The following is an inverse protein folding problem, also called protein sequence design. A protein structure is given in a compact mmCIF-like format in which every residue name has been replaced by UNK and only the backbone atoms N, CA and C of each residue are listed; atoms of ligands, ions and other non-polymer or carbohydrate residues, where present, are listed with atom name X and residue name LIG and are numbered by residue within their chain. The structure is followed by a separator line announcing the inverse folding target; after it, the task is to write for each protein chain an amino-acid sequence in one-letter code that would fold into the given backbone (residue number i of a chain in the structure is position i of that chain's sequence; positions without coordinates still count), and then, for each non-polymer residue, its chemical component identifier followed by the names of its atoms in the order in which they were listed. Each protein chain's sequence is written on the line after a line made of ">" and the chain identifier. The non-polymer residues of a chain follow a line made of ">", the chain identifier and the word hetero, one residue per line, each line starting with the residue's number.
data_IF_836259281232
#
_entry.id   IF_836259281232
#
_cell.length_a   1.000
_cell.length_b   1.000
_cell.length_c   1.000
_cell.angle_alpha   90.00
_cell.angle_beta   90.00
_cell.angle_gamma   90.00
#
_symmetry.space_group_name_H-M   'P 1'
#
loop_
_entity.id
_entity.type
_entity.pdbx_description
1 polymer ?
#
# COMPACT_ATOMS: atom_id res chain seq x y z
N UNK A 1 -6.09 17.33 20.99
CA UNK A 1 -7.45 17.76 20.25
C UNK A 1 -7.58 16.76 18.94
N UNK A 2 -7.93 15.67 19.20
CA UNK A 2 -8.31 14.33 18.11
C UNK A 2 -9.34 15.21 17.06
N UNK A 3 -8.40 15.54 16.37
CA UNK A 3 -9.25 15.91 14.91
C UNK A 3 -10.27 14.45 14.56
N UNK A 4 -11.44 14.92 14.05
CA UNK A 4 -12.59 13.86 13.54
C UNK A 4 -12.19 13.68 12.74
N UNK A 5 -11.40 12.09 12.68
CA UNK A 5 -11.24 11.37 11.43
C UNK A 5 -12.30 10.86 10.39
N UNK A 6 -12.03 11.00 9.20
CA UNK A 6 -13.14 10.61 8.66
C UNK A 6 -13.95 8.78 9.11
N UNK A 7 -15.15 8.94 9.33
CA UNK A 7 -16.18 7.66 9.22
C UNK A 7 -15.26 6.23 8.38
N UNK A 8 -14.59 5.80 9.23
CA UNK A 8 -13.84 4.61 9.03
C UNK A 8 -15.33 3.68 7.78
N UNK A 9 -14.58 3.71 6.54
CA UNK A 9 -15.10 2.88 5.49
C UNK A 9 -14.49 1.77 5.78
N UNK A 10 -15.39 0.69 6.28
CA UNK A 10 -15.73 -0.76 6.54
C UNK A 10 -15.13 -1.85 5.36
N UNK A 11 -15.06 -1.40 4.01
CA UNK A 11 -14.66 -2.16 2.41
C UNK A 11 -13.15 -2.64 3.21
N UNK A 12 -12.83 -3.87 2.97
CA UNK A 12 -11.24 -4.46 3.21
C UNK A 12 -10.66 -3.95 2.39
N UNK A 13 -9.15 -3.60 2.47
CA UNK A 13 -8.36 -3.20 1.26
C UNK A 13 -8.09 -4.55 0.17
N UNK A 14 -8.03 -4.30 -0.75
CA UNK A 14 -8.30 -5.22 -1.97
C UNK A 14 -7.03 -6.36 -1.72
N UNK A 15 -5.92 -5.66 -1.56
CA UNK A 15 -4.37 -6.51 -0.80
C UNK A 15 -4.20 -7.31 0.42
N UNK A 16 -5.35 -6.76 1.40
CA UNK A 16 -5.26 -7.88 2.47
C UNK A 16 -5.71 -9.27 1.68
N UNK A 17 -6.73 -9.71 0.88
CA UNK A 17 -7.36 -10.81 0.17
C UNK A 17 -6.08 -11.59 -0.58
N UNK A 18 -5.98 -12.55 0.15
CA UNK A 18 -5.16 -14.00 -0.99
C UNK A 18 -5.48 -13.79 -2.03
N UNK A 19 -4.66 -14.31 -3.39
CA UNK A 19 -5.26 -14.78 -4.15
C UNK A 19 -6.23 -15.91 -4.96
N UNK A 20 -6.23 -16.83 -3.73
CA UNK A 20 -7.35 -17.57 -3.87
C UNK A 20 -8.78 -17.22 -2.80
N UNK A 21 -9.12 -15.82 -2.03
CA UNK A 21 -9.82 -15.40 -1.41
C UNK A 21 -10.65 -14.37 -2.72
N UNK A 22 -9.86 -13.74 -3.30
CA UNK A 22 -10.25 -13.18 -4.47
C UNK A 22 -10.57 -14.04 -5.18
N UNK A 23 -10.40 -15.04 -6.02
CA UNK A 23 -10.83 -15.99 -6.95
C UNK A 23 -12.52 -16.12 -6.33
N UNK A 24 -12.32 -16.81 -4.92
CA UNK A 24 -13.70 -16.75 -3.79
C UNK A 24 -14.91 -15.67 -4.22
N UNK A 25 -14.23 -14.96 -4.15
CA UNK A 25 -15.21 -13.75 -4.11
C UNK A 25 -15.74 -13.74 -5.55
N UNK A 26 -14.47 -13.39 -7.02
CA UNK A 26 -15.14 -13.50 -7.88
C UNK A 26 -16.11 -14.96 -8.77
N UNK A 27 -15.80 -15.87 -8.04
CA UNK A 27 -16.82 -16.58 -8.06
C UNK A 27 -18.26 -16.22 -7.29
N UNK A 28 -18.37 -15.86 -6.38
CA UNK A 28 -19.78 -15.05 -5.79
C UNK A 28 -20.67 -14.46 -6.45
N UNK A 29 -19.84 -13.24 -7.35
CA UNK A 29 -20.23 -12.21 -8.38
C UNK A 29 -20.61 -12.25 -9.14
N UNK A 30 -20.20 -14.18 -9.54
CA UNK A 30 -20.57 -14.56 -10.80
C UNK A 30 -19.20 -14.21 -11.93
N UNK A 31 -18.01 -13.97 -11.70
CA UNK A 31 -17.01 -13.74 -12.38
C UNK A 31 -15.87 -15.07 -12.84
N UNK A 32 -15.80 -15.62 -13.83
CA UNK A 32 -14.47 -16.32 -13.75
C UNK A 32 -13.08 -16.16 -13.10
N UNK A 33 -12.37 -17.31 -12.98
CA UNK A 33 -11.44 -16.85 -11.74
C UNK A 33 -10.37 -16.49 -12.35
N UNK A 34 -9.94 -16.59 -13.93
CA UNK A 34 -8.90 -15.66 -14.46
C UNK A 34 -8.90 -14.11 -14.44
N UNK A 35 -10.45 -13.64 -13.86
CA UNK A 35 -10.49 -12.32 -13.66
C UNK A 35 -9.34 -11.92 -12.53
N UNK A 36 -9.06 -13.14 -11.71
CA UNK A 36 -8.06 -12.31 -10.81
C UNK A 36 -6.65 -12.58 -11.08
N UNK A 37 -6.17 -12.73 -12.00
CA UNK A 37 -4.88 -12.44 -12.54
C UNK A 37 -5.13 -10.74 -12.82
N UNK A 38 -6.17 -10.74 -13.81
CA UNK A 38 -6.33 -9.54 -14.15
C UNK A 38 -6.16 -8.15 -13.48
N UNK A 39 -6.65 -8.57 -12.64
CA UNK A 39 -7.26 -7.17 -11.52
C UNK A 39 -5.56 -7.29 -11.06
N UNK A 40 -5.33 -8.26 -10.73
CA UNK A 40 -3.79 -8.44 -9.96
C UNK A 40 -2.93 -7.68 -10.83
N UNK A 41 -2.51 -7.94 -12.10
CA UNK A 41 -1.77 -7.24 -13.06
C UNK A 41 -1.81 -5.87 -13.30
N UNK A 42 -3.57 -5.57 -13.14
CA UNK A 42 -3.71 -4.01 -13.25
C UNK A 42 -2.85 -3.08 -11.98
N UNK A 43 -3.22 -3.85 -10.74
CA UNK A 43 -2.44 -2.94 -9.22
C UNK A 43 -0.98 -2.68 -9.30
N UNK A 44 -0.68 -4.25 -9.29
CA UNK A 44 0.97 -4.70 -9.55
C UNK A 44 1.47 -4.10 -10.22
N UNK A 45 1.38 -3.82 -11.38
CA UNK A 45 2.02 -3.97 -13.24
C UNK A 45 1.56 -2.43 -13.67
N UNK A 46 0.64 -2.58 -13.86
CA UNK A 46 0.11 -1.01 -14.61
C UNK A 46 -0.49 -0.11 -13.61
N UNK A 47 -0.21 -0.05 -12.39
CA UNK A 47 -0.27 1.36 -11.33
C UNK A 47 -1.45 2.04 -11.74
N UNK A 48 -3.07 1.16 -11.64
CA UNK A 48 -3.61 2.35 -12.08
C UNK A 48 -4.09 2.64 -10.49
N UNK A 49 -5.16 3.97 -10.91
CA UNK A 49 -5.67 4.73 -9.47
C UNK A 49 -6.46 4.57 -8.84
N UNK A 50 -7.14 3.56 -9.75
CA UNK A 50 -9.12 3.18 -9.18
C UNK A 50 -9.39 2.18 -9.86
N UNK A 51 -10.18 1.17 -9.47
CA UNK A 51 -10.96 0.35 -10.51
C UNK A 51 -11.96 0.63 -11.72
N UNK A 52 -11.89 1.88 -11.64
CA UNK A 52 -12.69 2.66 -13.16
C UNK A 52 -11.80 2.46 -14.08
N UNK A 53 -10.22 2.61 -13.78
CA UNK A 53 -9.28 2.60 -14.92
C UNK A 53 -8.75 1.27 -15.05
N UNK A 54 -9.49 0.02 -14.90
CA UNK A 54 -9.66 -0.95 -15.57
C UNK A 54 -10.42 -1.28 -16.60
N UNK A 55 -9.82 -1.33 -17.89
CA UNK A 55 -10.37 -0.87 -18.98
C UNK A 55 -11.00 -2.32 -19.53
N UNK A 56 -10.01 -3.56 -19.12
CA UNK A 56 -10.61 -4.70 -20.05
C UNK A 56 -11.59 -6.13 -18.64
N UNK A 57 -11.84 -4.60 -17.90
CA UNK A 57 -12.94 -5.39 -17.09
C UNK A 57 -14.42 -4.93 -16.95
N UNK A 58 -15.58 -5.74 -17.21
CA UNK A 58 -16.94 -5.48 -17.24
C UNK A 58 -17.21 -4.22 -16.22
N UNK A 59 -17.68 -2.64 -16.89
CA UNK A 59 -18.05 -1.98 -16.08
C UNK A 59 -19.03 -2.19 -14.47
N UNK A 60 -19.82 -3.74 -14.88
CA UNK A 60 -20.25 -4.11 -13.46
C UNK A 60 -19.20 -4.65 -12.63
N UNK A 61 -18.43 -5.16 -12.87
CA UNK A 61 -17.31 -5.63 -12.20
C UNK A 61 -16.66 -4.85 -11.21
N UNK A 62 -16.11 -3.41 -12.21
CA UNK A 62 -15.15 -2.37 -11.72
C UNK A 62 -16.28 -1.72 -10.62
N UNK A 63 -17.51 -1.56 -10.95
CA UNK A 63 -18.66 -1.47 -9.74
C UNK A 63 -18.63 -2.09 -8.90
N UNK A 64 -19.11 -3.54 -8.80
CA UNK A 64 -18.73 -4.83 -7.58
C UNK A 64 -17.45 -4.26 -6.69
N UNK A 65 -16.06 -4.28 -7.47
CA UNK A 65 -15.17 -3.62 -7.05
C UNK A 65 -15.13 -2.78 -5.91
N UNK A 66 -15.47 -1.78 -6.92
CA UNK A 66 -15.48 -0.26 -5.69
C UNK A 66 -16.69 -0.23 -4.97
N UNK A 67 -17.59 -1.13 -4.90
CA UNK A 67 -18.38 -1.51 -3.82
C UNK A 67 -17.98 -2.25 -3.07
N UNK A 68 -17.30 -3.43 -2.51
CA UNK A 68 -17.00 -4.08 -1.67
C UNK A 68 -15.47 -3.87 -1.51
N UNK A 69 -14.40 -3.04 -1.74
CA UNK A 69 -12.99 -3.10 -1.61
C UNK A 69 -12.25 -1.94 -1.66
N UNK A 70 -11.28 -1.42 -1.13
CA UNK A 70 -10.60 -0.24 -1.07
C UNK A 70 -9.11 -0.87 -2.22
N UNK A 71 -9.46 0.03 -2.86
CA UNK A 71 -7.76 0.34 -3.60
C UNK A 71 -6.68 1.07 -2.86
N UNK A 72 -7.21 1.74 -1.93
CA UNK A 72 -6.29 2.67 -1.16
C UNK A 72 -6.91 3.10 -0.03
N UNK A 73 -6.32 2.33 1.12
CA UNK A 73 -6.26 2.58 2.39
C UNK A 73 -6.01 4.07 2.88
N UNK A 74 -4.89 4.46 2.66
CA UNK A 74 -3.53 5.41 3.02
C UNK A 74 -4.33 6.50 2.41
N UNK A 75 -3.56 7.36 3.08
CA UNK A 75 -3.09 8.96 2.18
C UNK A 75 -2.47 10.14 2.22
N UNK A 76 -1.95 10.59 1.71
CA UNK A 76 -0.44 11.30 1.51
C UNK A 76 -0.61 12.44 2.41
N UNK A 77 -0.13 12.33 3.59
CA UNK A 77 0.15 13.26 4.55
C UNK A 77 1.05 14.12 4.03
N UNK A 78 2.13 13.80 3.93
CA UNK A 78 3.61 14.79 3.25
C UNK A 78 4.20 14.61 2.52
N UNK A 79 4.65 14.50 1.89
CA UNK A 79 5.52 14.29 0.18
C UNK A 79 7.30 15.14 0.53
N UNK A 80 8.00 14.63 0.82
CA UNK A 80 9.25 15.10 0.85
C UNK A 80 10.53 14.38 -0.47
N UNK A 81 10.87 15.28 -1.31
CA UNK A 81 11.77 15.31 -2.49
C UNK A 81 13.46 15.91 -1.74
N UNK A 82 14.61 14.80 -1.77
CA UNK A 82 15.71 15.14 -1.82
C UNK A 82 16.45 15.48 -3.13
N UNK A 83 17.86 16.14 -3.22
CA UNK A 83 18.50 16.70 -4.22
C UNK A 83 18.95 15.14 -4.71
N UNK A 84 19.58 14.51 -4.15
CA UNK A 84 20.00 12.98 -4.44
C UNK A 84 18.59 12.10 -5.33
N UNK A 85 17.38 12.79 -5.32
CA UNK A 85 16.17 12.44 -6.24
C UNK A 85 15.47 11.06 -4.93
N UNK A 86 16.24 11.15 -3.74
CA UNK A 86 14.93 10.04 -2.44
C UNK A 86 13.82 10.94 -2.38
N UNK A 87 12.91 10.39 -2.53
CA UNK A 87 11.46 10.61 -2.48
C UNK A 87 11.19 9.88 -1.34
N UNK A 88 10.38 10.74 -0.26
CA UNK A 88 9.85 10.24 1.68
C UNK A 88 8.11 10.41 1.20
N UNK A 89 7.66 9.67 1.82
CA UNK A 89 6.31 9.85 1.83
C UNK A 89 5.76 9.63 3.12
N UNK A 90 4.86 10.67 3.75
CA UNK A 90 4.21 10.47 5.13
C UNK A 90 3.14 9.66 4.48
N UNK A 91 2.56 8.93 4.84
CA UNK A 91 1.42 8.11 5.06
C UNK A 91 0.48 7.92 5.95
N UNK A 92 -0.74 8.81 5.81
CA UNK A 92 -1.27 8.73 6.76
C UNK A 92 -3.06 7.44 7.11
N UNK A 93 -2.63 6.16 7.72
CA UNK A 93 -3.60 5.38 7.84
C UNK A 93 -4.94 5.71 8.27
N UNK A 94 -5.86 4.76 7.96
CA UNK A 94 -7.35 5.48 8.26
C UNK A 94 -7.79 5.13 9.93
N UNK A 95 -7.17 4.88 10.51
CA UNK A 95 -7.25 4.98 12.29
C UNK A 95 -6.96 6.13 12.62
N UNK A 96 -6.11 6.93 11.55
CA UNK A 96 -5.09 7.82 12.36
C UNK A 96 -3.64 7.58 13.14
N UNK A 97 -3.11 6.17 12.44
CA UNK A 97 -1.69 6.33 12.35
C UNK A 97 -0.97 6.60 11.21
N UNK A 98 0.07 6.73 11.34
CA UNK A 98 0.90 7.52 10.34
C UNK A 98 2.62 6.29 10.18
N UNK A 99 2.90 6.29 9.13
CA UNK A 99 4.05 5.44 8.34
C UNK A 99 4.69 5.89 7.75
N UNK A 100 6.11 5.93 7.39
CA UNK A 100 6.98 6.37 6.29
C UNK A 100 7.45 5.51 5.43
N UNK A 101 7.11 5.55 4.33
CA UNK A 101 7.84 5.06 2.96
C UNK A 101 8.89 5.44 2.56
N UNK A 102 9.93 5.18 1.43
CA UNK A 102 10.90 5.78 0.86
C UNK A 102 11.25 5.39 -0.53
N UNK A 103 11.51 6.28 -1.64
CA UNK A 103 12.23 5.83 -2.59
C UNK A 103 13.44 6.11 -2.64
N UNK A 104 14.49 5.37 -3.07
CA UNK A 104 16.03 4.98 -3.20
C UNK A 104 16.05 5.36 -4.82
N UNK A 105 17.11 6.25 -5.30
CA UNK A 105 17.64 6.66 -6.50
C UNK A 105 19.03 6.01 -6.65
N UNK A 106 19.18 4.98 -6.83
CA UNK A 106 20.59 4.98 -7.22
C UNK A 106 20.70 4.26 -8.62
N UNK A 107 22.10 5.16 -9.72
CA UNK A 107 22.01 4.56 -10.81
C UNK A 107 20.66 3.72 -11.60
N UNK A 108 20.61 2.92 -11.67
CA UNK A 108 19.65 2.12 -12.81
C UNK A 108 18.59 1.15 -11.18
N UNK A 109 19.32 1.54 -10.12
CA UNK A 109 18.47 0.74 -8.95
C UNK A 109 17.25 1.97 -8.79
N UNK A 110 16.36 1.27 -8.11
CA UNK A 110 14.76 1.77 -7.49
C UNK A 110 14.70 1.20 -6.40
N UNK A 111 15.36 1.50 -5.48
CA UNK A 111 14.76 0.90 -3.99
C UNK A 111 14.06 1.13 -3.42
N UNK A 112 12.98 0.91 -2.34
CA UNK A 112 12.28 1.16 -1.45
C UNK A 112 12.12 0.51 -0.01
N UNK A 113 12.24 1.36 0.71
CA UNK A 113 12.25 0.95 1.84
C UNK A 113 10.94 1.42 3.04
N UNK A 114 9.97 -0.19 3.25
CA UNK A 114 8.87 -0.07 3.78
C UNK A 114 8.66 -0.53 5.19
N UNK A 115 7.62 0.11 5.99
CA UNK A 115 7.52 0.03 7.42
C UNK A 115 6.48 -1.20 6.87
N UNK A 116 6.44 -2.36 8.56
CA UNK A 116 5.88 -3.49 8.85
C UNK A 116 5.05 -3.20 10.22
N UNK A 117 5.29 -2.13 10.73
CA UNK A 117 3.94 -1.83 11.85
C UNK A 117 4.06 -0.20 12.10
N UNK A 118 2.84 0.45 13.25
CA UNK A 118 3.09 1.77 12.98
C UNK A 118 3.59 1.91 14.72
N UNK A 119 5.29 2.39 14.72
CA UNK A 119 5.73 2.40 15.74
C UNK A 119 6.72 0.93 15.57
N UNK A 120 7.13 0.46 16.75
CA UNK A 120 8.21 -0.58 16.68
C UNK A 120 8.09 -1.08 18.65
N UNK A 121 8.13 -2.14 18.88
CA UNK A 121 8.10 -2.67 20.29
C UNK A 121 9.43 -3.21 20.54
N UNK A 122 10.71 -3.04 19.78
CA UNK A 122 11.85 -3.38 20.01
C UNK A 122 12.26 -2.44 21.10
N UNK A 123 12.15 -1.05 21.00
CA UNK A 123 13.22 -0.43 22.38
C UNK A 123 14.52 0.39 22.14
N UNK A 124 14.82 0.56 21.03
CA UNK A 124 16.33 0.41 20.52
C UNK A 124 16.27 1.81 20.56
N UNK A 125 17.37 2.31 21.59
CA UNK A 125 17.16 3.82 21.88
C UNK A 125 17.80 4.31 20.83
N UNK A 126 18.31 4.57 19.94
CA UNK A 126 18.60 5.18 18.75
C UNK A 126 17.77 4.94 17.34
N UNK A 127 16.89 4.63 17.62
CA UNK A 127 15.31 4.44 16.86
C UNK A 127 14.46 5.36 16.73
N UNK A 128 14.01 6.27 16.31
CA UNK A 128 12.65 7.11 16.34
C UNK A 128 11.66 6.25 16.66
N UNK A 129 11.49 5.31 15.95
CA UNK A 129 10.13 4.67 15.74
C UNK A 129 10.16 4.16 17.26
N UNK A 130 11.31 3.77 17.90
CA UNK A 130 10.80 2.88 18.56
C UNK A 130 11.04 3.64 20.07
N UNK A 131 10.71 4.71 20.28
CA UNK A 131 10.54 5.85 21.41
C UNK A 131 8.83 6.12 21.68
N UNK A 132 8.21 5.65 21.20
CA UNK A 132 6.70 5.74 21.14
C UNK A 132 6.15 4.00 21.72
N UNK A 133 7.28 3.18 21.26
CA UNK A 133 6.61 1.77 20.91
C UNK A 133 6.23 1.17 20.37
N UNK A 134 5.40 0.25 20.47
CA UNK A 134 4.12 -0.13 19.11
C UNK A 134 2.94 -0.14 19.38
N UNK A 135 2.24 0.82 18.35
CA UNK A 135 0.89 1.03 18.61
C UNK A 135 -0.10 -0.67 17.89
N UNK A 136 0.57 -1.04 16.83
CA UNK A 136 0.13 -2.35 16.23
C UNK A 136 0.43 -2.63 14.29
N UNK A 137 0.58 -3.72 14.14
CA UNK A 137 1.02 -4.60 13.10
C UNK A 137 0.19 -3.77 11.90
N UNK A 138 0.79 -3.61 10.88
CA UNK A 138 0.59 -3.08 9.47
C UNK A 138 -0.13 -4.43 8.52
N UNK A 139 -1.50 -4.42 7.90
CA UNK A 139 -2.15 -5.40 7.32
C UNK A 139 -1.15 -5.60 6.19
N UNK A 140 -1.65 -6.66 5.48
CA UNK A 140 -1.10 -7.01 4.15
C UNK A 140 -1.05 -6.16 2.79
N UNK A 141 -2.61 -5.32 2.67
CA UNK A 141 -2.55 -4.15 2.28
C UNK A 141 -1.25 -3.08 2.25
N UNK A 142 -1.83 -2.74 3.83
CA UNK A 142 -1.00 -1.60 3.87
C UNK A 142 0.68 -1.49 3.59
N UNK A 143 1.12 -2.78 3.65
CA UNK A 143 2.72 -3.25 3.58
C UNK A 143 2.58 -2.79 2.24
N UNK A 144 1.97 -3.45 1.14
CA UNK A 144 2.02 -3.94 -0.36
C UNK A 144 1.52 -1.95 -0.98
N UNK A 145 0.28 -1.35 0.00
CA UNK A 145 0.36 0.18 -0.84
C UNK A 145 0.82 1.18 -0.72
N UNK A 146 1.91 0.59 0.29
CA UNK A 146 3.60 1.64 0.30
C UNK A 146 4.61 1.40 -0.71
N UNK A 147 4.81 -0.22 -1.44
CA UNK A 147 5.29 -0.48 -2.34
C UNK A 147 4.52 0.07 -4.09
N UNK A 148 2.73 0.39 -3.95
CA UNK A 148 2.32 0.49 -4.85
C UNK A 148 2.46 2.52 -5.28
N UNK A 149 2.29 3.20 -3.89
CA UNK A 149 2.35 4.68 -3.82
C UNK A 149 3.81 5.12 -4.30
N UNK A 150 4.57 4.14 -4.17
CA UNK A 150 6.25 4.49 -4.33
C UNK A 150 6.29 4.42 -6.10
N UNK A 151 5.99 2.98 -6.34
CA UNK A 151 5.94 2.71 -7.61
C UNK A 151 5.53 3.64 -8.45
N UNK A 152 4.51 4.46 -8.20
CA UNK A 152 3.84 5.31 -8.79
C UNK A 152 4.31 7.18 -9.19
N UNK A 153 5.53 7.14 -8.21
CA UNK A 153 6.39 7.94 -8.78
C UNK A 153 7.84 8.03 -9.69
N UNK A 154 7.43 6.18 -9.81
CA UNK A 154 8.28 6.38 -11.53
C UNK A 154 7.84 6.53 -12.38
N UNK A 155 8.57 6.66 -13.65
CA UNK A 155 8.54 6.82 -14.79
C UNK A 155 7.19 5.50 -15.34
N UNK A 156 7.31 5.54 -16.69
CA UNK A 156 6.40 3.97 -16.90
C UNK A 156 7.02 3.17 -16.91
N UNK A 157 8.27 3.03 -17.82
CA UNK A 157 9.42 2.89 -18.03
C UNK A 157 10.60 2.13 -17.12
N UNK A 158 10.40 2.68 -15.80
CA UNK A 158 11.35 2.28 -15.07
C UNK A 158 10.63 1.41 -13.88
N UNK A 159 10.80 0.51 -13.15
CA UNK A 159 10.49 -0.66 -12.03
C UNK A 159 11.12 -0.71 -11.02
N UNK A 160 10.42 -1.04 -9.84
CA UNK A 160 11.12 -1.02 -8.69
C UNK A 160 12.27 -2.75 -8.87
N UNK A 161 13.21 -2.36 -8.36
CA UNK A 161 14.60 -3.20 -8.35
C UNK A 161 14.39 -3.58 -6.98
N UNK A 162 14.17 -2.87 -6.01
CA UNK A 162 14.85 -3.95 -4.50
C UNK A 162 14.00 -3.01 -3.56
N UNK A 163 13.46 -4.11 -2.53
CA UNK A 163 12.22 -4.05 -1.35
C UNK A 163 13.44 -4.16 0.37
N UNK A 164 13.42 -3.26 0.76
CA UNK A 164 14.01 -3.45 2.11
C UNK A 164 13.00 -3.12 3.34
N UNK A 165 12.60 -4.40 4.11
CA UNK A 165 11.79 -3.98 5.36
C UNK A 165 12.69 -3.30 6.28
N UNK A 166 12.87 -2.08 6.15
CA UNK A 166 13.98 -0.78 6.91
C UNK A 166 13.31 -0.09 7.62
N UNK A 167 11.74 0.44 6.92
CA UNK A 167 11.39 1.30 7.47
C UNK A 167 10.47 1.13 8.85
N UNK A 168 9.47 1.93 9.53
CA UNK A 168 8.99 1.59 10.95
C UNK A 168 8.26 0.58 11.19
N UNK A 169 8.98 -0.14 12.36
CA UNK A 169 8.65 -1.86 12.92
C UNK A 169 9.68 -2.91 12.86
N UNK A 170 9.04 -3.91 13.37
CA UNK A 170 10.45 -4.83 13.59
C UNK A 170 9.31 -5.96 12.46
N UNK A 171 10.02 -6.37 11.40
CA UNK A 171 9.15 -7.61 10.46
C UNK A 171 8.77 -8.71 10.94
N UNK A 172 10.10 -9.06 12.31
CA UNK A 172 9.68 -10.36 12.53
C UNK A 172 8.88 -10.86 13.46
N UNK A 173 8.43 -9.50 14.33
CA UNK A 173 7.92 -9.32 16.07
C UNK A 173 6.33 -10.22 15.86
#
# INVERSE_FOLDING_TARGET
>A
MKTPFAAEDPRPHLLDLQPAELRQWLSQVGQPSFRCTQILSWVMQRRVASFADMSDLPKKLREQLEAHFRLWTTSLAAHQKSEDGTEKLLLQLADGGRIECVLLREEARRSICVSSQVGCAMGCVFCASGLDGVDRNLSRGEILEQMLRLQRLLPAEERLSHIVMMGMGEPLA
#
